data_IF_371395770092
#
_entry.id   IF_371395770092
#
_cell.length_a   1.000
_cell.length_b   1.000
_cell.length_c   1.000
_cell.angle_alpha   90.00
_cell.angle_beta   90.00
_cell.angle_gamma   90.00
#
_symmetry.space_group_name_H-M   'P 1'
#
loop_
_entity.id
_entity.type
_entity.pdbx_description
1 polymer ?
#
# COMPACT_ATOMS: atom_id res chain seq x y z
N UNK A 1 -65.06 -74.99 -16.79
CA UNK A 1 -65.97 -73.48 -17.27
C UNK A 1 -65.60 -73.10 -15.53
N UNK A 2 -64.88 -72.19 -15.43
CA UNK A 2 -64.02 -71.16 -16.24
C UNK A 2 -62.08 -70.22 -15.67
N UNK A 3 -61.63 -70.72 -16.67
CA UNK A 3 -60.56 -69.84 -17.10
C UNK A 3 -59.36 -69.34 -15.89
N UNK A 4 -58.16 -70.12 -15.63
CA UNK A 4 -57.01 -69.17 -16.95
C UNK A 4 -57.03 -67.69 -16.85
N UNK A 5 -55.71 -67.51 -16.46
CA UNK A 5 -55.10 -66.04 -16.87
C UNK A 5 -53.46 -66.11 -15.67
N UNK A 6 -52.64 -66.47 -15.64
CA UNK A 6 -51.59 -65.83 -16.62
C UNK A 6 -51.61 -64.47 -16.16
N UNK A 7 -50.99 -63.73 -15.18
CA UNK A 7 -50.19 -62.75 -15.91
C UNK A 7 -48.83 -62.79 -14.25
N UNK A 8 -48.08 -63.37 -14.99
CA UNK A 8 -46.81 -62.27 -15.55
C UNK A 8 -46.02 -61.31 -15.03
N UNK A 9 -44.56 -61.76 -14.74
CA UNK A 9 -44.00 -61.40 -13.28
C UNK A 9 -43.15 -59.96 -13.88
N UNK A 10 -43.34 -59.13 -13.56
CA UNK A 10 -43.07 -58.02 -14.12
C UNK A 10 -41.21 -57.67 -13.86
N UNK A 11 -40.38 -58.66 -14.44
CA UNK A 11 -39.44 -58.70 -14.14
C UNK A 11 -38.50 -57.31 -15.26
N UNK A 12 -38.73 -56.02 -14.31
CA UNK A 12 -38.13 -55.00 -15.21
C UNK A 12 -36.73 -55.27 -15.36
N UNK A 13 -36.32 -55.47 -16.15
CA UNK A 13 -34.68 -55.78 -16.94
C UNK A 13 -34.19 -54.65 -16.52
N UNK A 14 -32.79 -54.47 -16.42
CA UNK A 14 -31.95 -53.49 -16.07
C UNK A 14 -31.83 -52.75 -17.28
N UNK A 15 -32.24 -51.39 -17.25
CA UNK A 15 -31.75 -50.69 -18.47
C UNK A 15 -30.73 -50.71 -18.33
N UNK A 16 -29.80 -50.96 -19.40
CA UNK A 16 -28.63 -51.11 -19.74
C UNK A 16 -28.08 -49.51 -20.08
N UNK A 17 -27.27 -49.02 -18.76
CA UNK A 17 -26.99 -47.10 -18.80
C UNK A 17 -26.19 -47.22 -19.83
N UNK A 18 -26.47 -46.10 -20.54
CA UNK A 18 -26.14 -46.14 -22.21
C UNK A 18 -24.76 -45.27 -21.90
N UNK A 19 -23.43 -45.72 -21.98
CA UNK A 19 -22.56 -44.93 -21.95
C UNK A 19 -22.33 -43.49 -22.25
N UNK A 20 -23.36 -42.67 -23.30
CA UNK A 20 -23.39 -41.53 -23.06
C UNK A 20 -24.44 -40.71 -21.67
N UNK A 21 -24.92 -41.67 -20.90
CA UNK A 21 -25.73 -41.31 -19.81
C UNK A 21 -24.78 -41.14 -18.89
N UNK A 22 -23.52 -41.96 -18.64
CA UNK A 22 -22.02 -42.11 -17.92
C UNK A 22 -21.53 -40.65 -17.78
N UNK A 23 -21.27 -40.61 -19.34
CA UNK A 23 -20.33 -39.20 -19.49
C UNK A 23 -21.30 -38.16 -19.25
N UNK A 24 -22.19 -38.10 -19.66
CA UNK A 24 -23.07 -36.86 -19.11
C UNK A 24 -23.18 -36.98 -17.73
N UNK A 25 -23.78 -37.65 -16.51
CA UNK A 25 -23.56 -38.06 -15.25
C UNK A 25 -21.95 -37.21 -14.47
N UNK A 26 -21.25 -37.89 -15.10
CA UNK A 26 -19.69 -37.94 -15.01
C UNK A 26 -19.25 -36.29 -15.33
N UNK A 27 -19.77 -35.44 -16.65
CA UNK A 27 -19.55 -34.46 -16.85
C UNK A 27 -20.28 -33.34 -15.73
N UNK A 28 -21.91 -34.04 -15.38
CA UNK A 28 -22.50 -32.98 -14.31
C UNK A 28 -22.00 -33.16 -12.61
N UNK A 29 -21.09 -34.01 -12.31
CA UNK A 29 -20.13 -34.33 -11.24
C UNK A 29 -19.08 -33.11 -11.30
N UNK A 30 -18.87 -33.62 -12.44
CA UNK A 30 -17.51 -32.93 -11.87
C UNK A 30 -17.69 -31.35 -12.16
N UNK A 31 -18.93 -30.84 -13.02
CA UNK A 31 -19.14 -29.32 -12.92
C UNK A 31 -19.77 -28.97 -11.53
N UNK A 32 -19.80 -30.08 -10.91
CA UNK A 32 -20.39 -29.23 -9.67
C UNK A 32 -19.14 -29.72 -8.43
N UNK A 33 -18.62 -30.41 -8.82
CA UNK A 33 -17.02 -30.44 -7.64
C UNK A 33 -16.34 -28.89 -7.88
N UNK A 34 -16.08 -28.59 -9.44
CA UNK A 34 -15.63 -27.27 -9.95
C UNK A 34 -16.50 -26.26 -9.27
N UNK A 35 -17.35 -26.20 -9.33
CA UNK A 35 -18.35 -25.04 -8.90
C UNK A 35 -18.17 -24.73 -7.25
N UNK A 36 -17.74 -25.96 -6.09
CA UNK A 36 -17.31 -26.13 -5.21
C UNK A 36 -15.63 -25.48 -4.95
N UNK A 37 -15.14 -26.03 -5.59
CA UNK A 37 -14.00 -25.30 -5.26
C UNK A 37 -13.82 -24.07 -5.48
N UNK A 38 -14.48 -23.22 -6.37
CA UNK A 38 -14.36 -21.62 -6.77
C UNK A 38 -15.07 -21.32 -6.01
N UNK A 39 -16.12 -21.71 -5.05
CA UNK A 39 -16.92 -21.16 -4.18
C UNK A 39 -16.11 -21.41 -2.91
N UNK A 40 -14.91 -22.29 -2.28
CA UNK A 40 -14.45 -21.99 -1.32
C UNK A 40 -13.29 -21.26 -1.13
N UNK A 41 -12.55 -21.28 -2.89
CA UNK A 41 -11.41 -20.24 -2.94
C UNK A 41 -12.17 -18.50 -2.91
N UNK A 42 -13.16 -18.56 -3.47
CA UNK A 42 -13.74 -16.83 -3.20
C UNK A 42 -14.25 -16.57 -2.06
N UNK A 43 -14.66 -17.55 -0.82
CA UNK A 43 -14.58 -17.79 0.57
C UNK A 43 -13.74 -17.18 1.19
N UNK A 44 -12.16 -17.84 1.08
CA UNK A 44 -11.18 -17.55 1.37
C UNK A 44 -10.25 -16.63 0.72
N UNK A 45 -10.63 -15.94 -0.52
CA UNK A 45 -10.54 -14.31 -1.00
C UNK A 45 -11.00 -13.45 -0.15
N UNK A 46 -12.28 -13.66 0.23
CA UNK A 46 -13.08 -12.45 0.58
C UNK A 46 -13.02 -12.51 2.32
N UNK A 47 -12.85 -13.46 2.93
CA UNK A 47 -12.00 -13.27 4.32
C UNK A 47 -10.71 -12.73 4.48
N UNK A 48 -9.77 -13.06 3.54
CA UNK A 48 -8.60 -12.68 3.18
C UNK A 48 -8.14 -11.37 3.22
N UNK A 49 -9.42 -10.71 2.47
CA UNK A 49 -9.65 -9.18 1.69
C UNK A 49 -10.18 -8.11 3.05
N UNK A 50 -11.18 -8.92 3.86
CA UNK A 50 -11.78 -8.07 4.86
C UNK A 50 -10.98 -8.41 6.17
N UNK A 51 -9.90 -9.42 6.56
CA UNK A 51 -8.97 -9.38 7.81
C UNK A 51 -8.23 -8.35 7.11
N UNK A 52 -7.43 -8.05 5.73
CA UNK A 52 -6.21 -7.32 5.13
C UNK A 52 -7.02 -5.62 5.40
N UNK A 53 -8.69 -5.02 4.67
CA UNK A 53 -9.39 -3.88 5.36
C UNK A 53 -9.32 -3.51 6.03
N UNK A 54 -9.69 -4.41 7.45
CA UNK A 54 -9.50 -4.50 8.83
C UNK A 54 -8.33 -3.82 9.28
N UNK A 55 -7.13 -4.62 9.11
CA UNK A 55 -5.87 -4.23 9.86
C UNK A 55 -5.46 -2.83 8.92
N UNK A 56 -5.61 -2.56 7.60
CA UNK A 56 -5.77 -1.37 7.23
C UNK A 56 -6.37 -0.42 8.06
N UNK A 57 -7.40 -0.60 8.22
CA UNK A 57 -8.69 0.66 9.09
C UNK A 57 -7.48 0.82 10.09
N UNK A 58 -7.34 -0.39 11.12
CA UNK A 58 -7.00 -0.09 12.14
C UNK A 58 -5.38 0.68 12.09
N UNK A 59 -4.63 0.26 11.22
CA UNK A 59 -3.51 1.29 11.08
C UNK A 59 -3.73 1.95 11.04
N UNK A 60 -4.51 2.71 9.88
CA UNK A 60 -4.96 4.32 9.42
C UNK A 60 -5.47 5.12 10.65
N UNK A 61 -6.31 3.89 11.31
CA UNK A 61 -6.65 5.17 12.85
C UNK A 61 -5.77 4.65 14.06
N UNK A 62 -4.37 4.02 13.77
CA UNK A 62 -3.45 3.97 15.34
C UNK A 62 -2.46 4.75 14.41
N UNK A 63 -2.40 5.02 13.23
CA UNK A 63 -1.55 6.15 12.53
C UNK A 63 -2.00 7.72 13.04
N UNK A 64 -2.09 7.95 14.09
CA UNK A 64 -2.18 9.99 14.54
C UNK A 64 -2.29 10.76 13.14
N UNK A 65 -2.81 11.69 13.00
CA UNK A 65 -2.80 12.28 11.67
C UNK A 65 -1.41 11.99 11.15
N UNK A 66 -1.00 12.08 10.25
CA UNK A 66 0.51 12.37 9.27
C UNK A 66 0.46 13.89 9.28
N UNK A 67 0.48 14.79 10.61
CA UNK A 67 1.05 15.94 10.99
C UNK A 67 2.15 15.46 10.61
N UNK A 68 2.57 16.29 9.20
CA UNK A 68 4.36 16.63 8.85
C UNK A 68 4.91 16.97 10.14
N UNK A 69 5.76 15.77 10.07
CA UNK A 69 7.12 16.16 11.32
C UNK A 69 7.49 17.81 11.61
N UNK A 70 6.71 18.48 11.56
CA UNK A 70 7.05 20.13 11.85
C UNK A 70 7.21 20.23 13.62
N UNK A 71 7.06 19.26 13.96
CA UNK A 71 7.54 19.30 15.31
C UNK A 71 9.31 19.19 15.36
N UNK A 72 10.26 18.62 14.41
CA UNK A 72 11.35 18.69 14.33
C UNK A 72 11.01 20.09 13.46
N UNK A 73 11.49 21.42 13.70
CA UNK A 73 11.75 22.37 13.55
C UNK A 73 13.65 22.16 12.85
N UNK A 74 13.14 21.55 11.48
CA UNK A 74 14.61 21.49 11.10
C UNK A 74 15.52 22.70 10.83
N UNK A 75 16.11 23.01 11.43
CA UNK A 75 16.83 24.37 11.67
C UNK A 75 17.29 24.25 9.67
N UNK A 76 16.85 25.71 9.36
CA UNK A 76 16.71 26.22 7.79
C UNK A 76 18.06 26.88 7.80
N UNK A 77 18.73 26.43 6.89
CA UNK A 77 20.37 27.27 7.02
C UNK A 77 21.10 26.44 5.32
N UNK A 78 21.38 28.00 4.70
CA UNK A 78 22.10 28.10 3.48
C UNK A 78 23.54 27.15 3.92
N UNK A 79 24.06 27.88 4.89
CA UNK A 79 25.73 27.77 5.06
C UNK A 79 25.65 25.90 4.99
N UNK A 80 25.04 24.70 5.70
CA UNK A 80 25.26 23.61 6.11
C UNK A 80 25.15 23.38 4.42
N UNK A 81 24.65 23.84 3.78
CA UNK A 81 24.07 23.46 2.11
C UNK A 81 25.12 22.86 1.59
N UNK A 82 25.44 22.10 0.14
CA UNK A 82 26.41 21.67 -0.36
C UNK A 82 26.26 22.73 -1.55
N UNK A 83 27.28 23.05 -2.31
CA UNK A 83 27.13 24.11 -3.49
C UNK A 83 26.27 23.60 -4.40
N UNK A 84 26.30 22.32 -4.90
CA UNK A 84 25.46 21.73 -5.70
C UNK A 84 24.10 21.70 -5.18
N UNK A 85 23.64 21.59 -4.07
CA UNK A 85 22.00 22.22 -4.09
C UNK A 85 21.76 23.47 -3.99
N UNK A 86 23.05 24.70 -3.62
CA UNK A 86 22.43 25.97 -3.79
C UNK A 86 22.43 26.41 -5.00
N UNK A 87 23.49 25.57 -6.41
CA UNK A 87 23.40 25.92 -7.37
C UNK A 87 21.59 25.54 -7.85
N UNK A 88 21.38 24.14 -7.49
CA UNK A 88 19.94 23.84 -8.03
C UNK A 88 18.76 24.65 -7.34
N UNK A 89 19.07 25.39 -6.75
CA UNK A 89 18.10 26.13 -6.01
C UNK A 89 18.20 27.49 -6.97
N UNK A 90 19.37 28.23 -6.80
CA UNK A 90 19.47 29.25 -8.08
C UNK A 90 18.44 29.04 -9.60
N UNK A 91 18.67 27.59 -9.63
CA UNK A 91 18.28 27.28 -11.50
C UNK A 91 16.47 27.20 -11.06
N UNK A 92 16.67 26.56 -9.72
CA UNK A 92 14.42 26.89 -9.47
C UNK A 92 14.22 28.17 -9.43
N UNK A 93 15.02 29.12 -8.68
CA UNK A 93 14.29 30.46 -8.57
C UNK A 93 14.81 31.00 -9.74
N UNK A 94 15.17 30.93 -10.63
CA UNK A 94 15.35 31.49 -11.95
C UNK A 94 16.46 32.52 -11.38
N UNK A 95 17.56 32.37 -10.93
CA UNK A 95 18.77 32.81 -10.93
C UNK A 95 20.02 32.48 -11.68
N UNK A 96 20.35 33.86 -12.24
CA UNK A 96 20.82 33.89 -13.40
C UNK A 96 22.96 34.54 -13.42
N UNK A 97 23.65 33.45 -13.88
CA UNK A 97 24.99 33.60 -13.80
C UNK A 97 25.16 33.37 -12.33
N UNK A 98 24.78 31.97 -11.11
CA UNK A 98 25.37 31.46 -10.46
C UNK A 98 26.27 30.70 -10.84
N UNK A 99 26.95 30.21 -11.51
CA UNK A 99 27.83 29.22 -12.28
C UNK A 99 29.32 29.59 -12.02
N UNK A 100 29.46 31.08 -11.86
CA UNK A 100 30.81 31.36 -11.74
C UNK A 100 30.88 32.65 -10.42
N UNK A 101 29.85 32.20 -9.28
CA UNK A 101 29.65 32.89 -7.97
C UNK A 101 30.46 32.17 -6.86
N UNK A 102 30.74 32.51 -5.98
CA UNK A 102 31.45 32.01 -4.63
C UNK A 102 30.39 30.92 -4.37
N UNK A 103 30.10 30.16 -3.15
CA UNK A 103 29.31 29.86 -2.11
C UNK A 103 28.52 31.10 -1.48
N UNK A 104 29.21 31.82 -0.84
CA UNK A 104 29.04 33.21 0.17
C UNK A 104 27.95 33.86 -0.96
N UNK A 105 28.26 34.12 -2.18
CA UNK A 105 27.41 35.33 -3.14
C UNK A 105 26.47 34.52 -3.82
N UNK A 106 26.16 32.89 -3.68
CA UNK A 106 25.25 32.47 -4.29
C UNK A 106 24.08 32.65 -2.85
N UNK A 107 24.51 32.62 -1.73
CA UNK A 107 23.75 32.03 -0.26
C UNK A 107 23.26 33.78 -0.30
N UNK A 108 23.95 34.77 -0.92
CA UNK A 108 23.17 36.37 -0.34
C UNK A 108 22.41 36.49 -1.35
N UNK A 109 22.44 36.07 -2.96
CA UNK A 109 21.40 36.13 -4.21
C UNK A 109 20.30 34.93 -3.78
N UNK A 110 20.59 34.25 -2.96
CA UNK A 110 19.25 33.39 -2.38
C UNK A 110 18.13 34.30 -1.37
N UNK A 111 19.25 35.03 -0.45
CA UNK A 111 18.69 35.69 0.99
C UNK A 111 17.77 37.01 0.11
N UNK A 112 18.49 37.19 -1.12
CA UNK A 112 18.01 38.96 -1.30
C UNK A 112 16.54 38.19 -2.42
N UNK A 113 16.84 37.28 -2.61
CA UNK A 113 15.74 37.06 -3.35
C UNK A 113 14.36 36.18 -2.47
N UNK A 114 14.80 36.54 -1.23
CA UNK A 114 13.62 35.79 -0.57
C UNK A 114 13.39 34.29 -0.60
N UNK A 115 13.75 33.47 -1.14
CA UNK A 115 13.95 32.38 -1.37
C UNK A 115 14.18 31.68 0.32
N UNK A 116 13.17 30.80 0.83
CA UNK A 116 13.10 29.96 2.36
C UNK A 116 14.66 29.19 1.79
N UNK A 117 15.27 29.69 3.33
CA UNK A 117 15.90 28.36 3.24
C UNK A 117 15.71 27.12 3.60
N UNK A 118 16.87 26.38 2.71
CA UNK A 118 16.14 24.75 2.91
C UNK A 118 16.80 23.84 4.04
N UNK A 119 15.84 23.37 4.47
CA UNK A 119 15.64 21.99 5.98
C UNK A 119 17.15 21.09 5.56
N UNK A 120 17.82 21.57 6.48
CA UNK A 120 18.81 20.64 6.92
C UNK A 120 18.31 19.45 7.62
N UNK A 121 19.03 18.35 6.58
CA UNK A 121 18.85 16.78 6.56
C UNK A 121 19.58 16.48 7.90
N UNK A 122 18.37 15.62 9.20
CA UNK A 122 18.85 15.45 10.46
C UNK A 122 20.16 14.79 9.94
N UNK A 123 20.47 13.96 9.12
CA UNK A 123 22.25 13.13 8.88
C UNK A 123 23.36 14.76 8.87
N UNK A 124 23.27 15.30 8.88
CA UNK A 124 24.03 16.64 9.04
C UNK A 124 23.92 17.13 10.67
N UNK A 125 22.98 16.87 11.40
CA UNK A 125 23.32 17.22 12.51
C UNK A 125 24.00 16.24 13.90
N UNK A 126 24.89 16.95 14.47
CA UNK A 126 26.21 16.46 15.47
C UNK A 126 24.78 15.78 16.48
N UNK A 127 25.69 14.73 17.33
CA UNK A 127 25.08 14.47 18.31
C UNK A 127 24.34 15.19 19.70
N UNK A 128 25.47 16.41 19.66
CA UNK A 128 24.87 16.96 20.29
C UNK A 128 23.76 18.15 20.47
N UNK A 129 23.62 18.70 18.68
CA UNK A 129 22.54 19.29 18.21
C UNK A 129 21.39 18.27 17.86
N UNK A 130 21.25 17.46 18.22
CA UNK A 130 19.91 16.18 18.08
C UNK A 130 19.81 16.29 19.18
N UNK A 131 20.43 15.42 20.29
CA UNK A 131 20.09 16.21 21.43
C UNK A 131 19.00 17.15 22.01
N UNK A 132 19.72 18.16 21.49
CA UNK A 132 19.09 19.58 22.07
C UNK A 132 17.70 19.96 21.29
N UNK A 133 18.17 19.71 19.85
CA UNK A 133 16.41 19.01 18.93
C UNK A 133 15.42 18.60 19.83
N UNK A 134 16.19 17.59 20.17
CA UNK A 134 14.98 16.75 20.89
C UNK A 134 14.61 16.84 22.34
N UNK A 135 15.40 17.73 23.07
CA UNK A 135 14.49 18.29 24.49
C UNK A 135 13.58 19.63 23.88
N UNK A 136 13.86 19.67 23.26
CA UNK A 136 13.30 21.15 22.45
C UNK A 136 11.85 20.26 22.07
N UNK A 137 11.53 19.39 21.38
CA UNK A 137 10.70 18.39 21.02
C UNK A 137 9.80 18.19 22.02
N UNK A 138 10.72 17.46 23.02
CA UNK A 138 10.00 17.14 24.09
C UNK A 138 9.26 18.18 25.26
N UNK A 139 9.94 19.43 24.89
CA UNK A 139 9.42 20.18 25.83
C UNK A 139 8.20 20.93 25.41
N UNK A 140 7.98 20.77 24.04
CA UNK A 140 6.58 21.18 23.93
C UNK A 140 5.49 20.69 23.78
N UNK A 141 5.72 19.35 23.41
CA UNK A 141 4.31 18.69 23.96
C UNK A 141 3.81 18.36 25.47
N UNK A 142 4.75 18.70 26.55
CA UNK A 142 4.32 18.83 28.14
C UNK A 142 3.82 20.09 28.55
N UNK A 143 3.18 21.63 27.15
CA UNK A 143 2.36 22.48 27.03
C UNK A 143 0.86 21.96 26.62
#
# INVERSE_FOLDING_TARGET
MIEKLANGGDQAAPKEVSIAELFLDASRELARSDARIYRSVDRHLTRTREILNRAESELKDSLLPEEPCQALQVQYSYERQTRKSLESLCRIHRIRGYSRMTKKLIIMHLKAKGVPDPAVPIEAFTKNELIALLRNVLHRHQE
#
